data_IF_535135349378
#
_entry.id   IF_535135349378
#
_cell.length_a   1.000
_cell.length_b   1.000
_cell.length_c   1.000
_cell.angle_alpha   90.00
_cell.angle_beta   90.00
_cell.angle_gamma   90.00
#
_symmetry.space_group_name_H-M   'P 1'
#
loop_
_entity.id
_entity.type
_entity.pdbx_description
1 polymer ?
#
# COMPACT_ATOMS: atom_id res chain seq x y z
N UNK A 1 -0.30 -17.05 0.73
CA UNK A 1 -1.30 -15.52 0.71
C UNK A 1 -0.57 -14.90 1.62
N UNK A 2 0.00 -13.89 1.27
CA UNK A 2 0.59 -12.83 2.31
C UNK A 2 -0.24 -12.52 3.56
N UNK A 3 0.03 -12.26 4.73
CA UNK A 3 -0.53 -12.10 5.61
C UNK A 3 -0.02 -10.76 6.43
N UNK A 4 -1.04 -10.09 6.91
CA UNK A 4 -0.70 -8.63 7.46
C UNK A 4 0.35 -8.97 8.81
N UNK A 5 1.35 -8.64 8.79
CA UNK A 5 2.20 -8.25 9.91
C UNK A 5 1.80 -8.04 11.35
N UNK A 6 0.80 -6.94 10.88
CA UNK A 6 0.11 -6.36 12.60
C UNK A 6 -1.44 -6.79 12.98
N UNK A 7 -2.23 -7.25 12.01
CA UNK A 7 -3.02 -7.73 12.47
C UNK A 7 -3.49 -9.51 11.99
N UNK A 8 -2.25 -10.26 11.88
CA UNK A 8 -2.38 -11.03 11.41
C UNK A 8 -3.41 -12.32 10.26
N UNK A 9 -3.92 -11.25 9.81
CA UNK A 9 -4.98 -11.38 8.64
C UNK A 9 -4.39 -11.43 7.70
N UNK A 10 -5.33 -12.32 7.01
CA UNK A 10 -4.44 -12.89 5.50
C UNK A 10 -5.29 -12.13 4.44
N UNK A 11 -4.30 -11.40 3.81
CA UNK A 11 -4.25 -10.27 2.65
C UNK A 11 -4.19 -10.91 1.37
N UNK A 12 -4.85 -10.15 0.36
CA UNK A 12 -5.45 -10.54 -0.93
C UNK A 12 -4.75 -9.31 -1.81
N UNK A 13 -3.51 -9.37 -2.46
CA UNK A 13 -3.45 -8.80 -3.33
C UNK A 13 -4.02 -7.41 -4.57
N UNK A 14 -5.26 -8.09 -4.28
CA UNK A 14 -6.66 -7.63 -4.91
C UNK A 14 -7.03 -6.32 -3.69
N UNK A 15 -7.00 -6.97 -3.19
CA UNK A 15 -7.60 -6.25 -1.56
C UNK A 15 -7.11 -5.19 -0.64
N UNK A 16 -5.72 -4.96 -0.96
CA UNK A 16 -4.41 -4.17 -0.44
C UNK A 16 -5.36 -2.65 -0.71
N UNK A 17 -5.63 -1.59 -0.29
CA UNK A 17 -5.55 -0.27 -0.50
C UNK A 17 -4.46 0.33 -0.89
N UNK A 18 -4.62 1.08 -2.03
CA UNK A 18 -3.29 2.00 -2.73
C UNK A 18 -3.78 3.22 -2.67
N UNK A 19 -3.41 3.80 -1.95
CA UNK A 19 -2.91 5.62 -2.20
C UNK A 19 -2.24 5.94 -2.55
N UNK A 20 -2.19 6.70 -3.84
CA UNK A 20 -1.37 7.50 -3.72
C UNK A 20 -1.20 9.08 -3.01
N UNK A 21 0.30 8.90 -2.89
CA UNK A 21 0.77 9.79 -2.11
C UNK A 21 1.68 10.57 -2.21
N UNK A 22 1.51 11.91 -2.72
CA UNK A 22 2.48 13.39 -3.34
C UNK A 22 1.17 14.03 -3.89
N UNK A 23 2.31 15.37 -3.45
CA UNK A 23 1.53 16.79 -3.82
C UNK A 23 2.20 17.07 -5.09
N UNK A 24 1.81 17.18 -6.36
CA UNK A 24 2.35 17.54 -7.78
C UNK A 24 3.36 16.64 -8.39
N UNK A 25 3.75 16.81 -9.69
CA UNK A 25 4.81 16.12 -10.39
C UNK A 25 5.88 15.33 -9.73
N UNK A 26 6.09 15.57 -8.94
CA UNK A 26 8.00 15.62 -8.50
C UNK A 26 7.80 13.95 -7.73
N UNK A 27 7.22 13.73 -7.06
CA UNK A 27 7.02 12.74 -5.76
C UNK A 27 5.55 12.35 -6.17
N UNK A 28 5.21 10.94 -6.47
CA UNK A 28 3.69 10.20 -6.21
C UNK A 28 4.29 9.18 -5.83
N UNK A 29 3.92 8.55 -4.64
CA UNK A 29 4.21 7.32 -4.17
C UNK A 29 3.04 6.73 -4.11
N UNK A 30 3.42 5.05 -4.21
CA UNK A 30 1.96 4.16 -4.13
C UNK A 30 2.25 3.82 -2.60
N UNK A 31 1.25 4.10 -1.63
CA UNK A 31 1.15 3.35 -0.69
C UNK A 31 -0.02 2.57 -0.32
N UNK A 32 0.56 1.36 0.55
CA UNK A 32 0.16 0.30 0.44
C UNK A 32 -0.62 -0.21 1.71
N UNK A 33 -1.53 -0.08 1.91
CA UNK A 33 -2.68 -0.49 3.49
C UNK A 33 -2.98 -0.69 3.91
N UNK A 34 -3.15 -2.20 4.68
CA UNK A 34 -3.58 -3.11 5.45
C UNK A 34 -5.77 -2.68 5.64
N UNK A 35 -6.18 -3.45 4.62
CA UNK A 35 -8.13 -3.23 4.55
C UNK A 35 -8.49 -3.20 6.06
N UNK A 36 -8.21 -4.20 6.62
CA UNK A 36 -8.65 -4.86 7.70
C UNK A 36 -8.35 -3.81 9.13
N UNK A 37 -6.62 -3.41 9.28
CA UNK A 37 -6.22 -2.53 10.47
C UNK A 37 -6.07 -1.39 10.26
N UNK A 38 -5.97 -0.64 8.78
CA UNK A 38 -5.20 0.34 8.96
C UNK A 38 -3.75 0.01 8.42
N UNK A 39 -3.06 -0.64 8.90
CA UNK A 39 -1.62 -0.39 8.94
C UNK A 39 -0.83 -0.28 7.48
N UNK A 40 0.09 0.36 7.43
CA UNK A 40 1.12 1.08 6.45
C UNK A 40 1.72 -0.65 6.51
N UNK A 41 1.64 -0.99 4.73
CA UNK A 41 2.66 -2.22 4.26
C UNK A 41 3.42 -1.75 3.87
N UNK A 42 3.86 -1.09 3.14
CA UNK A 42 4.68 -0.13 2.48
C UNK A 42 4.55 1.18 1.10
N UNK A 43 5.53 0.97 0.90
CA UNK A 43 5.40 2.78 -0.53
C UNK A 43 6.21 1.16 -1.64
N UNK A 44 5.16 1.79 -2.76
CA UNK A 44 6.24 1.83 -4.17
C UNK A 44 6.10 3.14 -4.83
N UNK A 45 7.69 3.68 -5.20
CA UNK A 45 7.83 3.96 -6.34
C UNK A 45 6.85 3.84 -7.81
N UNK A 46 6.14 4.86 -8.37
CA UNK A 46 5.83 4.53 -9.60
C UNK A 46 7.38 4.77 -10.43
N UNK A 47 7.36 4.26 -11.30
CA UNK A 47 8.46 4.35 -11.95
C UNK A 47 7.83 4.74 -13.35
N UNK A 48 7.44 6.22 -13.52
CA UNK A 48 7.44 6.53 -15.02
C UNK A 48 8.29 6.88 -15.56
N UNK A 49 8.96 5.94 -16.44
CA UNK A 49 10.26 5.72 -17.18
C UNK A 49 9.96 5.99 -18.38
#
# INVERSE_FOLDING_TARGET
MPVCPYCKQQLSLKDVKREVVGKGFLKQEIMYSCPYCGAVLGFSRGNYG
#
